data_IF_011545507381
#
_entry.id   IF_011545507381
#
_cell.length_a   1.000
_cell.length_b   1.000
_cell.length_c   1.000
_cell.angle_alpha   90.00
_cell.angle_beta   90.00
_cell.angle_gamma   90.00
#
_symmetry.space_group_name_H-M   'P 1'
#
loop_
_entity.id
_entity.type
_entity.pdbx_description
1 polymer ?
#
# COMPACT_ATOMS: atom_id res chain seq x y z
N UNK A 1 38.24 72.70 -25.37
CA UNK A 1 38.95 71.25 -24.55
C UNK A 1 37.82 70.71 -23.49
N UNK A 2 37.53 69.76 -23.44
CA UNK A 2 37.70 68.55 -23.76
C UNK A 2 36.65 67.88 -23.70
N UNK A 3 35.94 66.74 -24.43
CA UNK A 3 34.89 66.06 -24.53
C UNK A 3 34.96 64.70 -23.68
N UNK A 4 33.21 63.87 -23.08
CA UNK A 4 33.51 62.84 -22.85
C UNK A 4 34.04 62.01 -23.32
N UNK A 5 34.27 61.06 -21.65
CA UNK A 5 35.07 59.65 -22.10
C UNK A 5 34.20 58.56 -20.99
N UNK A 6 32.92 57.72 -21.83
CA UNK A 6 32.71 57.07 -21.45
C UNK A 6 33.51 55.28 -21.57
N UNK A 7 33.97 54.32 -20.33
CA UNK A 7 34.66 53.24 -20.40
C UNK A 7 33.71 52.09 -20.55
N UNK A 8 34.28 51.28 -21.72
CA UNK A 8 34.09 50.05 -22.30
C UNK A 8 35.05 49.09 -22.11
N UNK A 9 35.46 48.39 -21.39
CA UNK A 9 36.13 47.00 -21.08
C UNK A 9 35.77 45.43 -20.90
N UNK A 10 35.66 44.63 -22.11
CA UNK A 10 34.93 43.53 -22.23
C UNK A 10 36.27 42.10 -22.19
N UNK A 11 36.13 41.59 -20.88
CA UNK A 11 36.31 40.04 -21.50
C UNK A 11 37.52 39.42 -22.06
N UNK A 12 38.36 38.78 -21.66
CA UNK A 12 39.39 37.86 -22.56
C UNK A 12 38.95 36.67 -23.08
N UNK A 13 39.45 36.24 -23.88
CA UNK A 13 39.94 35.00 -24.20
C UNK A 13 39.32 33.19 -24.45
N UNK A 14 39.34 32.79 -25.99
CA UNK A 14 39.33 31.51 -26.49
C UNK A 14 38.29 31.25 -26.66
N UNK A 15 37.80 30.64 -28.12
CA UNK A 15 36.86 29.81 -28.52
C UNK A 15 37.56 28.12 -29.12
N UNK A 16 36.47 28.18 -29.16
CA UNK A 16 36.92 26.24 -29.64
C UNK A 16 36.45 26.03 -31.22
N UNK A 17 36.72 25.17 -31.78
CA UNK A 17 36.59 25.24 -33.79
C UNK A 17 36.02 23.26 -34.10
N UNK A 18 35.28 23.81 -34.62
CA UNK A 18 34.87 22.46 -35.00
C UNK A 18 35.08 21.82 -36.21
N UNK A 19 34.47 20.89 -36.93
CA UNK A 19 34.39 20.42 -38.10
C UNK A 19 35.55 19.34 -39.46
N UNK A 20 34.83 18.20 -39.06
CA UNK A 20 34.26 17.49 -40.14
C UNK A 20 34.49 16.06 -40.29
N UNK A 21 33.85 15.38 -40.59
CA UNK A 21 33.06 14.20 -41.91
C UNK A 21 34.10 14.19 -42.90
N UNK A 22 34.58 12.57 -42.86
CA UNK A 22 34.54 12.31 -44.15
C UNK A 22 34.09 10.70 -44.31
N UNK A 23 33.77 10.31 -45.59
CA UNK A 23 33.22 9.04 -45.50
C UNK A 23 33.84 7.93 -46.87
N UNK A 24 34.36 6.85 -47.07
CA UNK A 24 35.15 5.87 -47.94
C UNK A 24 34.05 4.65 -47.88
N UNK A 25 34.03 3.67 -48.91
CA UNK A 25 33.80 2.77 -49.55
C UNK A 25 34.99 1.08 -50.26
N UNK A 26 34.70 0.37 -49.78
CA UNK A 26 34.97 -0.81 -50.64
C UNK A 26 36.41 -1.34 -50.75
N UNK A 27 35.76 -3.07 -50.28
CA UNK A 27 36.02 -3.90 -51.12
C UNK A 27 37.25 -4.91 -51.52
N UNK A 28 37.34 -6.04 -51.35
CA UNK A 28 38.47 -7.09 -52.02
C UNK A 28 39.01 -7.88 -50.87
N UNK A 29 38.91 -9.59 -51.24
CA UNK A 29 39.66 -10.41 -52.08
C UNK A 29 38.93 -12.06 -50.79
N UNK A 30 38.66 -12.86 -51.62
CA UNK A 30 37.79 -14.20 -51.82
C UNK A 30 39.16 -14.98 -51.29
N UNK A 31 39.13 -16.20 -50.50
CA UNK A 31 38.94 -17.68 -51.07
C UNK A 31 39.47 -18.67 -50.04
N UNK A 32 38.37 -19.63 -49.78
CA UNK A 32 38.81 -21.09 -49.04
C UNK A 32 39.95 -21.65 -48.45
N UNK A 33 39.20 -22.43 -47.56
CA UNK A 33 39.47 -23.96 -46.99
C UNK A 33 38.92 -24.35 -46.00
N UNK A 34 38.34 -25.92 -45.95
CA UNK A 34 38.90 -26.79 -45.21
C UNK A 34 37.54 -27.03 -43.93
N UNK A 35 36.71 -27.79 -43.66
CA UNK A 35 36.30 -29.18 -43.32
C UNK A 35 36.82 -29.17 -42.06
N UNK A 36 36.04 -28.71 -40.55
CA UNK A 36 36.47 -29.20 -39.60
C UNK A 36 34.73 -29.74 -38.60
N UNK A 37 34.31 -30.51 -38.77
CA UNK A 37 33.17 -31.45 -37.99
C UNK A 37 33.10 -31.17 -36.39
N UNK A 38 32.63 -30.71 -36.08
CA UNK A 38 32.47 -30.74 -34.30
C UNK A 38 30.31 -31.12 -34.37
N UNK A 39 30.70 -32.00 -33.17
CA UNK A 39 29.44 -32.77 -32.71
C UNK A 39 28.58 -31.46 -31.84
N UNK A 40 28.38 -30.87 -32.21
CA UNK A 40 26.75 -30.17 -31.36
C UNK A 40 25.94 -31.04 -30.79
N UNK A 41 25.75 -32.11 -29.42
CA UNK A 41 25.29 -32.30 -28.68
C UNK A 41 24.48 -31.35 -27.79
N UNK A 42 22.70 -31.70 -28.37
CA UNK A 42 21.97 -30.95 -28.42
C UNK A 42 21.46 -30.85 -26.46
N UNK A 43 21.89 -30.08 -25.94
CA UNK A 43 21.41 -30.11 -24.31
C UNK A 43 20.22 -29.64 -24.64
N UNK A 44 19.14 -30.52 -23.76
CA UNK A 44 17.72 -29.71 -23.69
C UNK A 44 17.67 -29.03 -22.35
N UNK A 45 17.68 -27.75 -21.79
CA UNK A 45 17.66 -27.26 -20.91
C UNK A 45 16.49 -26.97 -20.34
N UNK A 46 15.49 -28.12 -20.14
CA UNK A 46 13.87 -28.00 -19.63
C UNK A 46 14.01 -26.94 -18.37
N UNK A 47 13.97 -25.53 -18.53
CA UNK A 47 13.30 -24.69 -17.31
C UNK A 47 11.68 -25.17 -17.21
N UNK A 48 11.79 -25.65 -16.24
CA UNK A 48 10.48 -25.92 -15.40
C UNK A 48 10.47 -24.25 -15.02
N UNK A 49 9.93 -23.71 -15.56
CA UNK A 49 9.17 -22.23 -15.06
C UNK A 49 7.89 -22.58 -14.12
N UNK A 50 9.00 -22.52 -12.68
CA UNK A 50 7.60 -22.84 -11.98
C UNK A 50 7.26 -21.43 -11.46
N UNK A 51 5.93 -20.90 -12.27
CA UNK A 51 5.39 -19.39 -11.81
C UNK A 51 5.07 -19.74 -10.89
N UNK A 52 5.93 -18.64 -9.77
CA UNK A 52 5.54 -18.29 -8.26
C UNK A 52 3.91 -17.80 -8.64
N UNK A 53 2.91 -17.86 -7.85
CA UNK A 53 2.17 -16.93 -8.41
C UNK A 53 1.78 -15.42 -7.87
N UNK A 54 1.93 -14.19 -8.58
CA UNK A 54 2.17 -12.84 -7.81
C UNK A 54 0.87 -13.23 -7.11
N UNK A 55 1.96 -12.95 -6.23
CA UNK A 55 0.95 -12.02 -4.60
C UNK A 55 0.01 -11.08 -4.92
N UNK A 56 -1.56 -11.54 -4.95
CA UNK A 56 -1.98 -10.87 -5.60
C UNK A 56 -2.40 -9.37 -4.59
N UNK A 57 -2.02 -8.21 -4.95
CA UNK A 57 -2.44 -6.89 -4.28
C UNK A 57 -3.58 -7.27 -3.37
N UNK A 58 -3.76 -6.78 -2.58
CA UNK A 58 -4.63 -6.50 -1.37
C UNK A 58 -5.20 -4.98 -1.05
N UNK A 59 -6.26 -4.65 -1.47
CA UNK A 59 -6.68 -3.06 -1.32
C UNK A 59 -7.09 -2.83 0.06
N UNK A 60 -6.67 -2.37 0.90
CA UNK A 60 -7.14 -1.55 2.28
C UNK A 60 -7.60 -0.25 2.47
N UNK A 61 -8.98 -0.10 2.56
CA UNK A 61 -9.04 1.37 2.77
C UNK A 61 -8.19 2.07 4.22
N UNK A 62 -7.81 3.10 3.05
CA UNK A 62 -6.84 4.41 4.14
C UNK A 62 -8.00 5.28 5.01
N UNK A 63 -9.47 5.25 4.74
CA UNK A 63 -10.48 6.06 5.38
C UNK A 63 -11.33 5.36 5.40
N UNK A 64 -11.73 5.86 6.71
CA UNK A 64 -13.23 5.33 6.91
C UNK A 64 -14.78 5.81 6.44
N UNK A 65 -14.25 7.24 6.26
CA UNK A 65 -15.72 8.01 5.70
C UNK A 65 -15.30 8.49 4.35
N UNK A 66 -16.06 8.81 3.82
CA UNK A 66 -15.29 10.36 2.98
C UNK A 66 -16.68 11.23 2.30
N UNK A 67 -16.51 12.39 1.91
CA UNK A 67 -17.53 13.45 1.79
C UNK A 67 -16.98 14.43 0.18
N UNK A 68 -17.75 14.52 -0.26
CA UNK A 68 -17.60 15.05 -1.57
C UNK A 68 -17.77 16.41 -1.21
N UNK A 69 -17.19 17.36 -1.13
CA UNK A 69 -18.30 18.60 -0.84
C UNK A 69 -18.09 19.67 -1.76
N UNK A 70 -18.82 20.04 -2.67
CA UNK A 70 -18.48 20.50 -3.24
C UNK A 70 -19.28 21.63 -4.32
N UNK A 71 -18.45 22.89 -4.77
CA UNK A 71 -18.77 24.16 -4.80
C UNK A 71 -20.20 24.56 -5.32
N UNK A 72 -20.81 24.62 -5.42
CA UNK A 72 -21.46 25.16 -6.35
C UNK A 72 -22.13 26.75 -6.30
N UNK A 73 -21.01 27.86 -6.16
CA UNK A 73 -20.85 29.02 -6.22
C UNK A 73 -21.17 29.77 -7.54
N UNK A 74 -21.11 30.79 -8.15
CA UNK A 74 -21.57 31.40 -9.32
C UNK A 74 -20.07 31.24 -10.34
N UNK A 75 -18.93 31.33 -9.58
CA UNK A 75 -18.09 30.96 -10.35
C UNK A 75 -17.65 29.67 -10.29
N UNK A 76 -18.24 28.88 -10.42
CA UNK A 76 -18.66 27.53 -10.74
C UNK A 76 -19.20 27.35 -12.10
N UNK A 77 -20.39 28.37 -12.07
CA UNK A 77 -20.76 28.11 -12.89
C UNK A 77 -20.72 28.93 -14.20
N UNK A 78 -19.24 29.17 -14.22
CA UNK A 78 -18.63 30.13 -15.76
C UNK A 78 -18.09 28.95 -15.93
N UNK A 79 -17.43 29.35 -17.58
CA UNK A 79 -17.11 28.74 -18.07
C UNK A 79 -15.28 28.38 -18.08
N UNK A 80 -14.44 27.56 -17.45
CA UNK A 80 -13.14 27.05 -17.66
C UNK A 80 -12.59 27.34 -18.65
N UNK A 81 -11.73 28.43 -18.47
CA UNK A 81 -11.04 29.22 -19.83
C UNK A 81 -10.01 28.48 -20.05
N UNK A 82 -9.40 27.23 -20.01
CA UNK A 82 -8.64 26.16 -20.76
C UNK A 82 -9.48 25.15 -21.52
N UNK A 83 -10.68 24.57 -20.44
CA UNK A 83 -11.02 23.19 -20.88
C UNK A 83 -12.28 23.75 -21.73
N UNK A 84 -12.74 25.00 -21.93
CA UNK A 84 -14.02 25.50 -22.66
C UNK A 84 -15.43 24.97 -22.55
N UNK A 85 -15.47 24.38 -21.03
CA UNK A 85 -16.62 23.68 -20.53
C UNK A 85 -17.29 24.93 -19.43
N UNK A 86 -17.94 24.43 -18.87
CA UNK A 86 -19.05 25.15 -17.68
C UNK A 86 -18.11 24.67 -16.71
N UNK A 87 -17.64 24.92 -15.26
CA UNK A 87 -16.57 24.35 -14.34
C UNK A 87 -17.52 23.35 -13.48
N UNK A 88 -18.49 23.91 -13.24
CA UNK A 88 -19.80 22.68 -12.59
C UNK A 88 -20.05 21.18 -13.91
N UNK A 89 -20.41 21.49 -14.70
CA UNK A 89 -20.21 20.01 -15.76
C UNK A 89 -18.81 19.65 -15.62
N UNK A 90 -18.06 20.10 -15.73
CA UNK A 90 -16.73 19.40 -15.67
C UNK A 90 -16.62 18.89 -14.05
N UNK A 91 -16.68 19.54 -13.25
CA UNK A 91 -16.72 18.92 -11.55
C UNK A 91 -17.72 17.69 -11.37
N UNK A 92 -18.93 17.91 -12.33
CA UNK A 92 -20.08 16.22 -12.07
C UNK A 92 -19.04 15.28 -13.11
N UNK A 93 -18.77 15.68 -14.61
CA UNK A 93 -18.16 15.18 -15.12
C UNK A 93 -17.01 14.20 -14.71
N UNK A 94 -15.74 14.65 -13.81
CA UNK A 94 -14.94 14.22 -13.09
C UNK A 94 -15.24 13.39 -11.78
N UNK A 95 -16.29 13.85 -11.18
CA UNK A 95 -16.65 12.92 -9.73
C UNK A 95 -17.43 11.58 -10.09
N UNK A 96 -17.74 11.50 -11.56
CA UNK A 96 -18.36 10.36 -12.22
C UNK A 96 -17.06 9.50 -12.17
N UNK A 97 -16.69 10.10 -13.68
CA UNK A 97 -14.93 9.01 -13.69
C UNK A 97 -14.54 8.81 -12.17
N UNK A 98 -13.96 9.76 -11.07
CA UNK A 98 -13.79 9.28 -10.02
C UNK A 98 -14.14 7.94 -9.25
N UNK A 99 -16.12 8.17 -9.45
CA UNK A 99 -16.55 7.20 -8.87
C UNK A 99 -16.38 5.67 -9.78
N UNK A 100 -16.47 5.42 -10.79
CA UNK A 100 -15.79 4.46 -11.40
C UNK A 100 -14.48 4.00 -11.18
N UNK A 101 -13.74 4.71 -10.58
CA UNK A 101 -12.19 4.30 -9.77
C UNK A 101 -12.26 4.12 -8.92
N UNK A 102 -13.06 4.27 -7.48
CA UNK A 102 -13.39 4.27 -5.74
C UNK A 102 -13.45 2.59 -5.95
N UNK A 103 -12.98 1.87 -5.17
CA UNK A 103 -13.03 0.73 -4.79
C UNK A 103 -14.10 0.51 -3.85
N UNK A 104 -15.00 -0.23 -3.75
CA UNK A 104 -16.30 -0.55 -2.92
C UNK A 104 -15.34 -1.36 -1.52
N UNK A 105 -14.81 -0.85 -0.59
CA UNK A 105 -13.96 -1.41 0.92
C UNK A 105 -14.46 -0.87 1.64
N UNK A 106 -16.23 -0.81 1.86
CA UNK A 106 -16.65 -0.50 2.85
C UNK A 106 -17.07 0.85 3.45
N UNK A 107 -16.48 1.45 3.06
CA UNK A 107 -16.48 3.13 3.05
C UNK A 107 -17.76 4.00 3.73
N UNK A 108 -18.08 5.01 4.64
CA UNK A 108 -19.18 5.63 4.08
C UNK A 108 -19.04 6.85 3.07
N UNK A 109 -19.68 6.47 2.79
CA UNK A 109 -19.95 8.30 1.33
C UNK A 109 -20.95 8.95 2.14
N UNK A 110 -20.60 10.69 1.32
CA UNK A 110 -21.31 11.28 1.92
C UNK A 110 -21.38 13.02 0.45
N UNK A 111 -22.31 13.49 0.12
CA UNK A 111 -22.17 14.55 -0.42
C UNK A 111 -23.24 15.54 -0.20
N UNK A 112 -22.17 16.47 -0.45
CA UNK A 112 -22.65 18.22 -0.07
C UNK A 112 -22.49 19.37 -0.73
N UNK A 113 -23.28 19.68 -1.19
CA UNK A 113 -22.96 20.91 -2.14
C UNK A 113 -22.87 22.71 -1.09
N UNK A 114 -22.18 23.49 -1.58
CA UNK A 114 -21.83 24.47 -0.79
C UNK A 114 -21.89 25.64 -1.66
N UNK A 115 -23.06 26.82 -1.19
CA UNK A 115 -23.30 28.43 -2.22
C UNK A 115 -24.32 27.83 -3.07
N UNK A 116 -25.77 27.58 -2.51
CA UNK A 116 -25.73 27.48 -1.03
C UNK A 116 -25.49 25.73 -0.21
N UNK A 117 -25.88 25.30 0.49
CA UNK A 117 -25.78 24.42 1.52
C UNK A 117 -26.67 23.49 1.19
N UNK A 118 -26.51 22.49 0.36
CA UNK A 118 -27.38 21.31 0.02
C UNK A 118 -26.83 19.58 0.37
N UNK A 119 -27.46 19.21 1.73
CA UNK A 119 -27.57 17.76 1.35
C UNK A 119 -27.92 17.20 0.21
N UNK A 120 -26.55 16.49 -0.25
CA UNK A 120 -27.04 15.43 -2.03
C UNK A 120 -27.24 13.82 -1.26
N UNK A 121 -26.76 13.68 -0.17
CA UNK A 121 -26.39 12.02 -0.24
C UNK A 121 -25.59 12.34 1.21
N UNK A 122 -26.84 11.77 2.13
CA UNK A 122 -26.45 11.68 4.06
C UNK A 122 -25.25 10.22 4.04
N UNK A 123 -24.83 10.59 5.05
CA UNK A 123 -23.28 9.44 5.51
C UNK A 123 -24.01 7.65 4.98
N UNK A 124 -23.75 7.14 4.28
CA UNK A 124 -24.30 5.73 4.16
C UNK A 124 -23.26 5.09 3.50
N UNK A 125 -23.46 4.15 3.57
CA UNK A 125 -22.13 2.56 3.28
C UNK A 125 -22.62 2.95 1.44
N UNK A 126 -20.90 3.32 0.84
CA UNK A 126 -20.72 3.12 -0.78
C UNK A 126 -20.78 2.35 -1.29
N UNK A 127 -21.77 2.55 -2.22
CA UNK A 127 -22.34 1.69 -3.37
C UNK A 127 -22.14 2.55 -4.67
N UNK A 128 -21.49 2.31 -6.06
CA UNK A 128 -20.79 2.91 -6.74
C UNK A 128 -22.28 3.04 -7.77
N UNK A 129 -23.13 2.37 -7.52
CA UNK A 129 -23.89 2.94 -8.45
C UNK A 129 -25.18 3.53 -8.21
N UNK A 130 -25.34 3.65 -6.97
CA UNK A 130 -26.31 4.53 -5.69
C UNK A 130 -25.90 5.52 -6.15
N UNK A 131 -24.53 5.98 -5.43
CA UNK A 131 -23.67 7.08 -5.25
C UNK A 131 -23.38 7.85 -6.71
N UNK A 132 -23.61 7.37 -7.46
CA UNK A 132 -23.51 7.96 -8.89
C UNK A 132 -24.88 8.38 -9.29
N UNK A 133 -25.75 8.24 -8.91
CA UNK A 133 -27.36 8.27 -9.00
C UNK A 133 -26.98 9.59 -8.36
N UNK A 134 -26.61 9.78 -7.38
CA UNK A 134 -26.37 11.15 -6.18
C UNK A 134 -25.67 12.04 -7.28
N UNK A 135 -24.22 11.60 -7.70
CA UNK A 135 -23.29 12.71 -8.42
C UNK A 135 -24.01 13.12 -9.67
N UNK A 136 -24.96 12.42 -10.36
CA UNK A 136 -25.22 12.42 -11.37
C UNK A 136 -26.51 13.69 -11.41
N UNK A 137 -27.00 13.73 -10.07
CA UNK A 137 -28.15 15.21 -9.62
C UNK A 137 -27.85 16.30 -9.44
N UNK A 138 -25.97 16.66 -9.12
CA UNK A 138 -25.94 17.53 -9.20
C UNK A 138 -25.96 18.71 -10.21
N UNK A 139 -26.59 20.10 -9.95
CA UNK A 139 -27.36 21.14 -11.08
C UNK A 139 -25.96 21.59 -11.74
N UNK A 140 -26.04 21.42 -13.39
CA UNK A 140 -24.88 21.73 -13.91
C UNK A 140 -25.11 22.69 -15.05
N UNK A 141 -26.78 23.26 -14.71
CA UNK A 141 -26.97 24.46 -15.23
C UNK A 141 -27.53 25.69 -14.43
N UNK A 142 -27.00 26.14 -13.91
CA UNK A 142 -27.76 27.54 -12.52
C UNK A 142 -27.47 29.09 -12.98
N UNK A 143 -28.13 29.74 -12.42
CA UNK A 143 -27.52 31.08 -12.52
C UNK A 143 -26.03 31.61 -12.40
N UNK A 144 -25.34 32.72 -12.71
CA UNK A 144 -23.58 32.69 -11.86
C UNK A 144 -23.93 33.62 -10.93
N UNK A 145 -25.26 34.84 -11.49
CA UNK A 145 -25.46 36.26 -10.60
C UNK A 145 -26.16 35.93 -9.31
N UNK A 146 -25.04 36.68 -7.89
CA UNK A 146 -25.37 36.51 -6.50
C UNK A 146 -25.10 35.44 -5.98
N UNK A 147 -24.57 33.94 -6.65
CA UNK A 147 -24.38 33.01 -5.54
C UNK A 147 -22.70 33.14 -5.75
N UNK A 148 -22.68 34.35 -4.46
CA UNK A 148 -20.75 34.45 -3.96
C UNK A 148 -21.08 33.02 -2.69
N UNK A 149 -19.64 33.00 -2.74
CA UNK A 149 -18.84 31.06 -2.15
C UNK A 149 -18.74 31.56 -1.19
N UNK A 150 -19.83 31.24 0.09
CA UNK A 150 -19.29 30.54 1.61
C UNK A 150 -18.75 29.99 1.82
N UNK A 151 -17.65 29.82 1.53
CA UNK A 151 -16.90 28.85 2.02
C UNK A 151 -16.31 28.50 3.29
N UNK A 152 -16.15 28.97 4.06
CA UNK A 152 -15.69 29.23 5.32
C UNK A 152 -17.27 28.68 6.55
N UNK A 153 -18.78 29.39 6.17
CA UNK A 153 -19.27 29.30 6.51
C UNK A 153 -20.15 27.44 6.24
N UNK A 154 -19.94 26.93 5.12
CA UNK A 154 -20.09 25.85 4.62
C UNK A 154 -18.55 25.12 5.16
N UNK A 155 -17.61 24.83 5.19
CA UNK A 155 -16.33 24.27 6.08
C UNK A 155 -17.02 24.56 7.54
N UNK A 156 -17.89 25.32 8.22
CA UNK A 156 -18.05 25.32 9.26
C UNK A 156 -19.34 24.34 9.29
N UNK A 157 -20.01 24.23 9.01
CA UNK A 157 -21.17 23.26 8.76
C UNK A 157 -20.88 21.65 8.48
N UNK A 158 -19.70 21.32 8.02
CA UNK A 158 -19.62 19.99 8.09
C UNK A 158 -19.84 19.07 9.73
N UNK A 159 -19.73 20.18 10.88
CA UNK A 159 -19.75 19.67 11.91
C UNK A 159 -21.24 19.25 12.02
N UNK A 160 -22.13 19.16 11.19
CA UNK A 160 -23.28 18.47 11.11
C UNK A 160 -23.23 17.12 11.23
N UNK A 161 -22.61 16.79 9.64
CA UNK A 161 -22.11 15.64 9.18
C UNK A 161 -20.76 14.98 10.38
N UNK A 162 -19.66 15.77 10.46
CA UNK A 162 -18.43 14.97 10.94
C UNK A 162 -19.30 14.55 12.30
N UNK A 163 -19.92 15.39 13.20
CA UNK A 163 -20.61 14.80 14.13
C UNK A 163 -20.82 13.03 14.29
N UNK A 164 -21.55 12.96 13.18
CA UNK A 164 -21.89 11.46 13.28
C UNK A 164 -21.29 10.29 12.81
N UNK A 165 -19.88 10.70 12.28
CA UNK A 165 -18.99 9.85 11.62
C UNK A 165 -17.81 9.20 12.93
N UNK A 166 -17.07 8.71 12.45
CA UNK A 166 -16.15 8.04 13.53
C UNK A 166 -15.39 7.37 12.41
N UNK A 167 -13.56 7.35 13.15
CA UNK A 167 -12.63 6.92 11.99
C UNK A 167 -12.07 8.20 10.92
N UNK A 168 -11.15 7.63 10.54
CA UNK A 168 -10.95 8.71 9.69
C UNK A 168 -11.48 8.93 8.34
N UNK A 169 -11.68 10.24 7.97
CA UNK A 169 -12.59 11.13 7.25
C UNK A 169 -11.90 11.81 5.80
N UNK A 170 -11.88 11.70 5.00
CA UNK A 170 -11.07 12.09 3.88
C UNK A 170 -12.45 13.53 3.49
N UNK A 171 -12.53 14.81 3.56
CA UNK A 171 -13.06 15.71 3.10
C UNK A 171 -12.23 16.31 1.67
N UNK A 172 -13.03 15.85 0.21
CA UNK A 172 -12.61 16.65 -0.85
C UNK A 172 -13.58 17.22 -1.21
N UNK A 173 -12.65 18.49 -1.58
CA UNK A 173 -13.38 20.16 -1.46
C UNK A 173 -12.97 20.20 -2.69
N UNK A 174 -14.03 20.15 -3.83
CA UNK A 174 -14.43 20.52 -5.33
C UNK A 174 -14.72 22.26 -5.52
N UNK A 175 -13.38 23.09 -6.08
CA UNK A 175 -13.94 24.34 -6.07
C UNK A 175 -12.71 25.24 -6.66
N UNK A 176 -13.01 26.12 -7.47
CA UNK A 176 -12.20 27.22 -7.65
C UNK A 176 -11.54 28.08 -7.06
N UNK A 177 -11.90 28.54 -5.49
CA UNK A 177 -11.66 29.09 -4.59
C UNK A 177 -11.88 30.32 -4.72
N UNK A 178 -12.84 31.22 -5.60
CA UNK A 178 -12.86 32.20 -6.05
C UNK A 178 -14.44 32.94 -5.14
N UNK A 179 -14.40 34.18 -5.12
CA UNK A 179 -15.35 34.82 -4.93
C UNK A 179 -16.36 34.51 -3.37
N UNK A 180 -15.37 34.58 -2.33
CA UNK A 180 -15.27 33.94 -0.99
C UNK A 180 -16.30 35.39 -0.36
N UNK A 181 -17.01 34.74 0.93
CA UNK A 181 -17.71 35.85 1.09
C UNK A 181 -17.94 34.91 2.92
N UNK A 182 -18.37 35.51 3.67
CA UNK A 182 -18.48 35.28 5.08
C UNK A 182 -17.26 34.96 6.00
N UNK A 183 -17.03 33.89 7.07
CA UNK A 183 -15.98 33.77 7.51
C UNK A 183 -14.43 33.41 6.77
N UNK A 184 -13.85 33.30 7.21
CA UNK A 184 -12.24 32.88 6.48
C UNK A 184 -12.17 31.76 6.60
N UNK A 185 -12.19 30.89 5.32
CA UNK A 185 -12.29 29.78 4.97
C UNK A 185 -10.83 29.04 5.42
N UNK A 186 -9.46 29.10 5.49
CA UNK A 186 -8.87 29.11 6.52
C UNK A 186 -8.82 28.44 7.76
N UNK A 187 -9.24 29.82 8.47
CA UNK A 187 -9.51 29.30 9.91
C UNK A 187 -11.11 28.72 10.54
N UNK A 188 -11.34 28.11 9.45
CA UNK A 188 -12.85 27.44 9.80
C UNK A 188 -12.48 25.94 9.05
N UNK A 189 -11.65 25.87 7.93
CA UNK A 189 -11.10 24.45 8.77
C UNK A 189 -9.47 23.96 9.29
N UNK A 190 -9.21 24.61 9.82
CA UNK A 190 -8.31 24.62 10.93
C UNK A 190 -9.12 24.50 12.38
N UNK A 191 -10.32 25.55 12.45
CA UNK A 191 -11.10 24.99 13.60
C UNK A 191 -11.94 23.53 13.20
N UNK A 192 -12.42 23.57 11.83
CA UNK A 192 -12.80 21.38 11.99
C UNK A 192 -11.55 20.64 12.54
N UNK A 193 -10.79 20.87 11.91
CA UNK A 193 -9.13 19.89 11.82
C UNK A 193 -8.67 19.75 13.00
N UNK A 194 -9.06 21.14 14.19
CA UNK A 194 -8.95 20.82 15.56
C UNK A 194 -9.90 20.18 16.74
N UNK A 195 -11.23 19.79 16.62
CA UNK A 195 -12.13 19.49 17.02
C UNK A 195 -12.02 17.82 15.98
N UNK A 196 -11.73 17.92 14.93
CA UNK A 196 -11.70 16.44 14.06
C UNK A 196 -10.20 15.97 13.74
N UNK A 197 -9.11 15.64 14.88
CA UNK A 197 -8.05 15.25 13.90
C UNK A 197 -7.39 14.42 12.73
N UNK A 198 -8.85 13.65 12.73
CA UNK A 198 -8.71 12.51 11.59
C UNK A 198 -9.60 12.86 10.27
N UNK A 199 -9.70 14.18 10.31
CA UNK A 199 -10.13 14.86 9.41
C UNK A 199 -9.10 15.34 8.40
N UNK A 200 -9.46 15.21 6.86
CA UNK A 200 -8.15 15.30 6.14
C UNK A 200 -8.43 16.07 4.91
N UNK A 201 -8.26 17.29 4.64
CA UNK A 201 -8.91 18.55 3.27
C UNK A 201 -8.51 18.53 2.07
N UNK A 202 -8.41 16.77 1.69
CA UNK A 202 -8.10 16.83 0.50
C UNK A 202 -8.90 17.63 -0.55
N UNK A 203 -8.28 18.30 -2.42
CA UNK A 203 -8.28 19.42 -3.06
C UNK A 203 -8.48 18.91 -4.54
N UNK A 204 -9.30 19.22 -5.12
CA UNK A 204 -9.59 19.28 -6.53
C UNK A 204 -9.77 20.44 -7.03
N UNK A 205 -8.41 21.03 -7.38
CA UNK A 205 -8.74 22.31 -8.03
C UNK A 205 -9.42 23.01 -9.21
N UNK A 206 -10.37 23.76 -8.97
CA UNK A 206 -10.72 24.27 -10.03
C UNK A 206 -10.23 25.89 -10.61
N UNK A 207 -9.27 26.08 -9.25
CA UNK A 207 -8.57 27.35 -9.68
C UNK A 207 -7.79 28.11 -11.08
N UNK A 208 -8.56 29.17 -11.25
CA UNK A 208 -7.92 29.82 -12.49
C UNK A 208 -6.93 31.61 -12.06
N UNK A 209 -6.84 31.79 -11.05
CA UNK A 209 -6.55 32.45 -10.14
C UNK A 209 -5.62 32.32 -9.16
N UNK A 210 -4.61 33.06 -9.09
CA UNK A 210 -3.74 32.66 -7.57
C UNK A 210 -4.29 32.92 -6.44
N UNK A 211 -5.36 34.20 -6.23
CA UNK A 211 -6.13 34.33 -5.19
C UNK A 211 -7.18 32.90 -4.16
N UNK A 212 -8.01 32.27 -5.10
CA UNK A 212 -8.49 31.24 -4.71
C UNK A 212 -7.72 29.83 -4.73
N UNK A 213 -6.74 29.84 -5.92
CA UNK A 213 -5.32 28.38 -5.65
C UNK A 213 -4.63 28.98 -3.65
N UNK A 214 -4.56 29.82 -3.98
CA UNK A 214 -3.72 29.94 -2.36
C UNK A 214 -4.73 30.13 -1.04
N UNK A 215 -6.20 30.01 -1.06
CA UNK A 215 -7.04 29.63 -0.07
C UNK A 215 -7.33 28.33 -0.52
N UNK A 216 -7.41 27.74 -1.32
CA UNK A 216 -6.89 26.39 -1.31
C UNK A 216 -5.88 25.16 -0.86
N UNK A 217 -4.79 25.83 -1.00
CA UNK A 217 -3.28 25.55 -0.42
C UNK A 217 -3.33 25.36 0.43
N UNK A 218 -3.91 26.98 1.37
CA UNK A 218 -3.89 26.93 2.73
C UNK A 218 -4.65 25.77 3.55
N UNK A 219 -5.73 25.68 2.91
CA UNK A 219 -6.88 24.57 3.32
C UNK A 219 -6.38 23.64 3.47
N UNK A 220 -5.94 22.75 2.44
CA UNK A 220 -5.03 21.14 1.87
C UNK A 220 -3.31 21.66 2.81
N UNK A 221 -3.06 22.24 3.26
CA UNK A 221 -1.89 22.45 3.70
C UNK A 221 -1.73 22.02 5.31
N UNK A 222 -3.03 21.92 5.55
CA UNK A 222 -3.22 21.76 7.52
C UNK A 222 -2.60 19.99 7.45
N UNK A 223 -2.47 19.19 6.78
CA UNK A 223 -1.38 17.77 6.61
C UNK A 223 -1.34 16.94 5.46
N UNK A 224 -1.05 16.09 5.43
CA UNK A 224 -0.77 15.18 4.32
C UNK A 224 -1.75 14.98 3.05
N UNK A 225 -2.62 16.01 3.31
CA UNK A 225 -3.61 15.81 2.38
C UNK A 225 -3.55 15.86 1.03
N UNK A 226 -3.86 14.86 -0.21
CA UNK A 226 -3.89 14.92 -1.62
C UNK A 226 -4.48 16.53 -2.09
N UNK A 227 -3.59 17.44 -2.67
CA UNK A 227 -3.93 17.91 -3.98
C UNK A 227 -3.51 17.34 -5.10
N UNK A 228 -4.88 17.70 -6.21
CA UNK A 228 -4.78 17.67 -7.25
C UNK A 228 -5.44 19.18 -8.19
N UNK A 229 -5.32 19.25 -9.43
CA UNK A 229 -5.65 20.19 -10.40
C UNK A 229 -6.77 19.04 -11.59
N UNK A 230 -8.11 19.85 -11.39
CA UNK A 230 -9.18 19.51 -12.16
C UNK A 230 -8.30 18.35 -13.70
N UNK A 231 -8.05 19.75 -14.27
CA UNK A 231 -7.39 20.12 -15.90
C UNK A 231 -6.83 18.48 -15.81
N UNK A 232 -5.64 18.07 -14.77
CA UNK A 232 -4.51 16.72 -14.95
C UNK A 232 -5.44 16.05 -14.63
N UNK A 233 -6.37 15.99 -13.59
CA UNK A 233 -7.29 14.27 -13.16
C UNK A 233 -8.01 14.29 -14.62
N UNK A 234 -8.66 15.18 -15.49
CA UNK A 234 -9.47 14.79 -16.23
C UNK A 234 -8.93 14.46 -17.86
N UNK A 235 -7.53 15.12 -17.71
CA UNK A 235 -6.77 14.48 -18.99
C UNK A 235 -5.81 13.24 -19.08
N UNK A 236 -5.50 12.97 -17.83
CA UNK A 236 -4.82 11.86 -17.54
C UNK A 236 -5.20 11.15 -16.82
N UNK A 237 -5.68 9.93 -17.38
CA UNK A 237 -6.14 8.48 -16.45
C UNK A 237 -5.58 7.97 -15.21
N UNK A 238 -3.86 8.03 -15.01
CA UNK A 238 -3.14 7.68 -14.39
C UNK A 238 -3.03 8.51 -13.37
N UNK A 239 -3.32 9.77 -13.28
CA UNK A 239 -3.57 11.10 -12.65
C UNK A 239 -5.11 10.82 -11.60
N UNK A 240 -5.87 10.06 -12.09
CA UNK A 240 -7.61 10.06 -11.30
C UNK A 240 -6.94 8.60 -10.75
N UNK A 241 -6.32 7.48 -11.34
CA UNK A 241 -6.21 6.75 -10.50
C UNK A 241 -5.09 6.76 -9.32
N UNK A 242 -4.55 7.71 -9.66
CA UNK A 242 -2.95 7.94 -8.74
C UNK A 242 -4.14 8.72 -7.06
N UNK A 243 -4.83 9.82 -7.70
CA UNK A 243 -5.48 10.91 -6.63
C UNK A 243 -6.54 9.56 -6.06
N UNK A 244 -7.26 8.67 -6.64
CA UNK A 244 -7.94 7.74 -5.80
C UNK A 244 -7.59 7.06 -5.07
N UNK A 245 -6.19 6.44 -5.80
CA UNK A 245 -5.30 5.71 -4.65
C UNK A 245 -5.20 6.36 -3.11
N UNK A 246 -4.27 7.71 -3.46
CA UNK A 246 -3.80 8.20 -1.99
C UNK A 246 -5.01 8.72 -1.48
N UNK A 247 -6.09 8.79 -1.61
CA UNK A 247 -7.09 9.50 -0.98
C UNK A 247 -7.68 8.50 -0.13
N UNK A 248 -7.76 6.99 -0.95
CA UNK A 248 -8.86 5.98 -0.47
C UNK A 248 -8.35 4.77 0.25
N UNK A 249 -6.91 4.40 -0.43
CA UNK A 249 -6.85 3.04 -0.39
C UNK A 249 -5.07 2.88 -0.54
N UNK A 250 -4.81 2.07 0.40
CA UNK A 250 -3.27 1.47 0.01
C UNK A 250 -3.21 -0.36 -0.52
N UNK A 251 -2.27 -0.27 -1.55
CA UNK A 251 -2.19 -1.73 -2.16
C UNK A 251 -0.97 -2.26 -1.27
N UNK A 252 -1.85 -3.16 -0.04
CA UNK A 252 -0.48 -4.20 0.69
C UNK A 252 -0.77 -5.17 -0.62
N UNK A 253 0.68 -5.35 -0.98
CA UNK A 253 1.10 -6.98 -1.25
C UNK A 253 0.30 -7.96 0.03
N UNK A 254 -0.66 -8.95 -0.23
CA UNK A 254 -1.29 -9.99 0.53
C UNK A 254 0.15 -10.28 0.92
N UNK A 255 0.37 -10.55 1.62
CA UNK A 255 1.33 -10.64 2.43
C UNK A 255 1.07 -12.30 2.50
N UNK A 256 1.88 -13.17 1.61
CA UNK A 256 1.53 -14.57 1.14
C UNK A 256 1.08 -14.76 2.25
N UNK A 257 -0.23 -15.25 2.27
CA UNK A 257 -1.10 -15.36 4.22
C UNK A 257 -0.15 -15.60 5.22
N UNK A 258 0.56 -14.58 5.50
CA UNK A 258 1.28 -14.61 6.34
C UNK A 258 2.23 -15.80 6.27
N UNK A 259 3.62 -15.77 5.95
CA UNK A 259 4.44 -16.57 5.69
C UNK A 259 4.59 -17.96 6.91
N UNK A 260 4.08 -18.93 6.54
CA UNK A 260 4.81 -20.31 7.17
C UNK A 260 5.77 -19.78 8.39
N UNK A 261 5.40 -19.07 9.34
CA UNK A 261 6.36 -18.96 10.89
C UNK A 261 5.93 -20.58 10.96
N UNK A 262 6.68 -21.19 10.45
CA UNK A 262 6.96 -22.38 11.10
C UNK A 262 7.76 -21.65 12.50
N UNK A 263 6.90 -21.67 13.31
CA UNK A 263 7.90 -21.17 15.11
C UNK A 263 8.35 -22.20 15.20
N UNK A 264 9.78 -22.54 14.50
CA UNK A 264 10.31 -23.31 15.21
C UNK A 264 11.22 -22.75 16.19
N UNK A 265 10.36 -23.22 17.37
CA UNK A 265 11.08 -23.58 18.84
C UNK A 265 12.54 -24.53 18.15
N UNK A 266 13.48 -23.34 18.26
CA UNK A 266 14.72 -23.99 17.83
C UNK A 266 15.30 -25.00 19.05
N UNK A 267 15.41 -26.14 18.80
CA UNK A 267 15.96 -27.24 19.30
C UNK A 267 16.62 -27.52 20.57
N UNK A 268 15.01 -27.57 21.17
CA UNK A 268 15.31 -28.44 22.83
C UNK A 268 15.98 -29.41 22.46
N UNK A 269 16.72 -29.46 23.04
CA UNK A 269 17.94 -30.48 23.17
C UNK A 269 18.07 -31.65 24.18
N UNK A 270 18.00 -32.74 23.87
CA UNK A 270 18.22 -33.57 24.88
C UNK A 270 19.28 -34.67 25.25
N UNK A 271 20.03 -34.65 26.50
CA UNK A 271 20.88 -35.84 26.88
C UNK A 271 21.17 -36.94 25.68
N UNK A 272 22.17 -37.91 25.62
CA UNK A 272 22.84 -38.92 25.31
C UNK A 272 21.53 -40.16 25.94
N UNK A 273 20.58 -40.59 25.33
CA UNK A 273 19.89 -41.68 25.55
C UNK A 273 18.66 -41.48 26.08
N UNK A 274 18.47 -39.86 26.45
CA UNK A 274 17.73 -39.51 27.44
C UNK A 274 15.93 -39.02 26.17
N UNK A 275 15.01 -38.68 26.54
CA UNK A 275 13.38 -38.00 26.47
C UNK A 275 13.30 -37.41 27.17
N UNK A 276 13.90 -36.63 28.68
CA UNK A 276 13.13 -35.89 29.60
C UNK A 276 13.52 -35.03 28.99
N UNK A 277 12.58 -33.77 29.31
CA UNK A 277 12.78 -31.90 28.92
C UNK A 277 13.47 -31.86 30.49
N UNK A 278 14.66 -31.26 30.06
CA UNK A 278 15.31 -30.56 31.00
C UNK A 278 14.34 -29.26 31.36
N UNK A 279 14.63 -28.54 32.71
CA UNK A 279 14.03 -27.71 32.79
C UNK A 279 14.87 -26.16 32.08
N UNK A 280 15.65 -25.87 31.55
CA UNK A 280 16.46 -24.97 30.89
C UNK A 280 15.45 -24.79 29.86
N UNK A 281 14.85 -25.92 29.14
CA UNK A 281 14.04 -25.59 28.01
C UNK A 281 12.73 -25.57 28.13
N UNK A 282 12.11 -25.44 29.41
CA UNK A 282 10.74 -25.11 29.86
C UNK A 282 10.22 -23.69 29.45
N UNK A 283 10.88 -22.69 30.02
CA UNK A 283 10.72 -21.07 29.23
C UNK A 283 10.55 -21.16 27.55
N UNK A 284 11.10 -22.12 26.58
CA UNK A 284 10.83 -22.15 25.28
C UNK A 284 9.72 -23.20 24.68
N UNK A 285 9.43 -23.85 25.81
CA UNK A 285 8.15 -24.19 25.27
C UNK A 285 7.00 -23.44 26.05
N UNK A 286 6.64 -22.90 27.27
CA UNK A 286 6.18 -22.17 27.46
C UNK A 286 5.24 -20.82 26.66
N UNK A 287 6.36 -20.30 25.49
CA UNK A 287 6.39 -19.52 24.50
C UNK A 287 5.64 -20.08 23.51
N UNK A 288 5.98 -21.81 23.15
CA UNK A 288 5.13 -22.08 22.17
C UNK A 288 4.00 -22.25 22.64
N UNK A 289 3.40 -22.56 23.83
CA UNK A 289 2.35 -23.00 24.72
C UNK A 289 1.36 -21.59 24.24
N UNK A 290 2.05 -20.12 24.45
CA UNK A 290 1.45 -18.88 24.73
C UNK A 290 0.96 -18.78 22.91
N UNK A 291 1.62 -19.20 22.15
CA UNK A 291 1.65 -18.77 20.64
C UNK A 291 0.43 -19.40 20.39
N UNK A 292 0.27 -21.08 20.65
CA UNK A 292 -0.44 -22.02 20.39
C UNK A 292 -2.05 -21.67 20.88
N UNK A 293 -2.14 -21.20 21.96
CA UNK A 293 -2.78 -20.66 23.09
C UNK A 293 -3.89 -18.99 22.48
N UNK A 294 -2.88 -18.20 21.89
CA UNK A 294 -3.27 -17.11 20.98
C UNK A 294 -3.66 -17.42 19.97
N UNK A 295 -3.58 -18.12 18.98
CA UNK A 295 -3.88 -18.83 17.55
C UNK A 295 -4.36 -20.00 17.68
N UNK A 296 -5.49 -20.00 17.88
CA UNK A 296 -6.86 -21.21 18.18
C UNK A 296 -6.99 -22.36 16.59
N UNK A 297 -6.66 -21.48 15.65
CA UNK A 297 -6.47 -22.23 14.33
C UNK A 297 -5.01 -22.77 14.03
N UNK A 298 -4.26 -22.34 14.84
CA UNK A 298 -2.64 -23.22 14.26
C UNK A 298 -3.02 -25.04 14.53
N UNK A 299 -2.61 -25.69 13.69
CA UNK A 299 -2.26 -27.33 14.01
C UNK A 299 -0.76 -27.37 13.95
N UNK A 300 0.43 -28.25 14.89
CA UNK A 300 1.43 -28.42 14.65
C UNK A 300 1.99 -29.87 14.57
N UNK A 301 2.81 -29.87 13.82
CA UNK A 301 3.77 -31.71 14.05
C UNK A 301 4.97 -30.99 14.98
N UNK A 302 5.11 -32.09 16.17
CA UNK A 302 6.04 -32.23 16.89
C UNK A 302 7.10 -33.25 15.89
N UNK A 303 8.14 -33.53 15.89
CA UNK A 303 9.50 -34.43 15.01
C UNK A 303 10.34 -33.97 16.09
N UNK A 304 11.01 -35.74 16.40
CA UNK A 304 12.10 -35.96 17.19
C UNK A 304 12.97 -36.25 15.96
N UNK A 305 14.72 -36.33 16.74
CA UNK A 305 15.93 -36.43 16.10
C UNK A 305 16.56 -36.85 17.20
N UNK A 306 17.87 -38.06 16.39
CA UNK A 306 18.34 -38.81 17.00
C UNK A 306 20.01 -37.88 16.76
N UNK A 307 20.88 -38.73 17.20
CA UNK A 307 22.47 -39.05 17.03
C UNK A 307 22.70 -40.07 15.74
N UNK A 308 23.53 -40.38 14.98
CA UNK A 308 24.06 -41.88 14.81
C UNK A 308 24.49 -42.64 15.64
N UNK A 309 24.77 -42.68 17.32
CA UNK A 309 24.65 -43.84 18.03
C UNK A 309 23.44 -44.64 18.30
N UNK A 310 24.01 -45.75 17.98
CA UNK A 310 22.59 -47.14 18.11
C UNK A 310 21.94 -47.57 16.81
N UNK A 311 21.32 -48.58 16.42
CA UNK A 311 20.70 -49.09 15.94
C UNK A 311 19.24 -48.24 15.20
N UNK A 312 19.09 -48.13 14.04
CA UNK A 312 18.04 -47.81 13.27
C UNK A 312 16.58 -47.47 13.88
N UNK A 313 16.31 -49.13 14.65
CA UNK A 313 15.24 -49.20 14.96
C UNK A 313 15.23 -48.83 16.53
N UNK A 314 16.58 -48.77 17.18
CA UNK A 314 16.44 -48.08 18.13
C UNK A 314 16.58 -46.40 18.07
N UNK A 315 17.11 -45.83 17.18
CA UNK A 315 17.03 -44.36 17.30
C UNK A 315 15.54 -43.65 16.72
N UNK A 316 15.05 -44.72 16.04
CA UNK A 316 13.07 -44.49 15.43
C UNK A 316 12.58 -44.61 16.71
N UNK A 317 12.17 -45.69 18.12
CA UNK A 317 11.73 -45.40 18.96
C UNK A 317 11.83 -44.40 20.23
N UNK A 318 13.58 -43.86 20.08
CA UNK A 318 13.74 -42.81 20.66
C UNK A 318 13.32 -41.33 20.07
N UNK A 319 13.51 -41.21 19.33
CA UNK A 319 13.05 -39.63 18.28
C UNK A 319 11.56 -39.73 18.63
N UNK A 320 10.62 -41.03 18.58
CA UNK A 320 9.19 -40.93 18.87
C UNK A 320 9.39 -40.68 20.76
N UNK A 321 9.74 -40.83 21.08
CA UNK A 321 9.89 -40.74 22.58
C UNK A 321 9.54 -39.21 23.39
N UNK A 322 10.74 -38.91 22.36
CA UNK A 322 11.51 -37.01 22.51
C UNK A 322 10.54 -36.38 22.00
N UNK A 323 9.40 -36.47 20.82
CA UNK A 323 8.28 -35.86 20.51
C UNK A 323 6.93 -35.83 21.22
N UNK A 324 6.89 -37.22 21.69
CA UNK A 324 6.08 -37.48 22.59
C UNK A 324 5.97 -36.34 24.51
N UNK A 325 7.58 -36.51 24.75
CA UNK A 325 7.14 -35.48 25.65
C UNK A 325 6.95 -34.21 25.77
N UNK A 326 7.60 -33.62 24.28
CA UNK A 326 7.05 -32.42 23.96
C UNK A 326 5.76 -32.37 24.32
N UNK A 327 4.53 -33.58 23.60
CA UNK A 327 3.28 -33.11 23.11
C UNK A 327 2.62 -33.45 24.49
N UNK A 328 3.58 -34.06 25.14
CA UNK A 328 2.76 -33.80 26.76
C UNK A 328 3.08 -33.02 27.34
N UNK A 329 3.74 -32.50 27.28
CA UNK A 329 3.83 -31.00 28.07
C UNK A 329 3.00 -30.07 27.45
N UNK A 330 2.70 -30.05 26.16
CA UNK A 330 1.32 -29.07 25.49
C UNK A 330 0.38 -29.59 25.71
N UNK A 331 0.32 -30.52 26.19
CA UNK A 331 -1.20 -31.31 26.47
C UNK A 331 -1.61 -31.06 27.69
N UNK A 332 -1.09 -31.16 29.27
CA UNK A 332 -0.52 -30.67 30.13
C UNK A 332 -1.21 -28.79 30.14
N UNK A 333 -0.40 -28.28 29.44
CA UNK A 333 -0.30 -26.82 29.09
C UNK A 333 -1.60 -26.22 28.78
N UNK A 334 -2.36 -27.30 28.24
CA UNK A 334 -4.34 -26.87 27.93
C UNK A 334 -4.42 -27.02 26.20
N UNK A 335 -2.86 -27.47 25.59
CA UNK A 335 -2.84 -27.05 24.28
C UNK A 335 -3.95 -28.42 23.38
N UNK A 336 -5.14 -28.18 23.11
CA UNK A 336 -5.73 -29.77 21.82
C UNK A 336 -5.06 -30.76 21.61
N UNK A 337 -5.46 -31.90 22.00
CA UNK A 337 -4.70 -33.14 20.99
C UNK A 337 -5.04 -33.42 19.70
N UNK A 338 -6.43 -32.47 19.40
CA UNK A 338 -6.61 -32.38 17.94
C UNK A 338 -5.56 -31.62 16.93
N UNK A 339 -4.83 -30.85 17.52
CA UNK A 339 -3.93 -29.86 17.08
C UNK A 339 -2.81 -30.48 16.99
N UNK A 340 -2.38 -31.80 17.34
CA UNK A 340 -0.42 -31.82 17.57
C UNK A 340 -0.70 -33.53 16.99
N UNK A 341 0.23 -33.47 16.55
CA UNK A 341 0.46 -34.58 15.85
C UNK A 341 2.25 -35.27 16.22
N UNK A 342 2.64 -36.04 16.13
CA UNK A 342 3.99 -36.90 16.63
C UNK A 342 4.60 -37.23 15.46
N UNK A 343 6.03 -36.89 15.23
CA UNK A 343 6.74 -37.99 14.23
C UNK A 343 7.90 -37.98 14.86
N UNK A 344 8.65 -39.39 14.70
CA UNK A 344 9.99 -39.44 15.05
C UNK A 344 10.74 -40.04 13.49
N UNK A 345 11.83 -39.25 13.19
CA UNK A 345 12.63 -39.22 12.28
C UNK A 345 13.76 -40.15 12.48
N UNK A 346 13.81 -40.64 13.33
CA UNK A 346 15.42 -41.07 13.94
C UNK A 346 16.34 -40.46 14.00
N UNK A 347 17.43 -40.92 12.94
CA UNK A 347 18.74 -40.26 12.74
C UNK A 347 18.92 -39.91 11.08
N UNK A 348 17.72 -39.90 10.61
CA UNK A 348 17.39 -39.82 8.89
C UNK A 348 17.39 -38.55 8.46
N UNK A 349 17.48 -37.43 9.49
CA UNK A 349 17.35 -36.28 8.81
C UNK A 349 18.44 -35.20 10.15
N UNK A 350 19.56 -35.26 10.45
CA UNK A 350 20.83 -34.92 11.02
C UNK A 350 20.52 -33.28 10.45
N UNK A 351 21.30 -32.36 11.35
CA UNK A 351 20.99 -31.26 11.23
C UNK A 351 22.62 -30.63 11.09
N UNK A 352 23.35 -31.50 11.89
CA UNK A 352 25.06 -31.06 12.02
C UNK A 352 25.55 -33.09 11.63
N UNK A 353 27.34 -32.70 11.50
CA UNK A 353 27.85 -33.89 11.53
C UNK A 353 27.78 -34.56 12.15
N UNK A 354 27.12 -35.91 12.40
CA UNK A 354 27.53 -36.88 13.36
C UNK A 354 29.03 -37.67 13.77
N UNK A 355 30.07 -36.88 12.86
CA UNK A 355 31.25 -37.27 13.06
C UNK A 355 31.89 -36.68 14.19
N UNK A 356 31.08 -35.17 14.88
CA UNK A 356 31.47 -34.45 16.19
C UNK A 356 30.53 -35.04 17.10
N UNK A 357 31.38 -34.42 18.29
CA UNK A 357 30.32 -34.63 19.78
C UNK A 357 29.36 -33.51 19.60
N UNK A 358 29.84 -32.23 19.30
CA UNK A 358 28.97 -31.17 19.08
C UNK A 358 27.59 -31.23 18.15
N UNK A 359 28.33 -32.06 16.80
CA UNK A 359 27.23 -32.03 15.60
C UNK A 359 26.24 -33.19 16.31
N UNK A 360 26.16 -33.80 17.24
CA UNK A 360 26.19 -35.32 17.82
C UNK A 360 24.56 -34.68 18.90
N UNK A 361 25.26 -33.36 19.81
CA UNK A 361 24.65 -33.04 20.46
C UNK A 361 23.24 -31.71 19.63
N UNK A 362 23.81 -31.13 18.80
CA UNK A 362 22.68 -31.03 17.82
C UNK A 362 21.86 -31.15 17.25
N UNK A 363 22.32 -32.94 16.79
CA UNK A 363 21.27 -33.82 16.20
C UNK A 363 20.16 -34.37 17.49
N UNK A 364 20.52 -34.18 18.90
CA UNK A 364 19.83 -34.56 19.59
C UNK A 364 18.39 -33.87 19.57
N UNK A 365 17.97 -33.42 19.57
CA UNK A 365 16.71 -32.45 19.22
C UNK A 365 15.33 -32.45 19.02
N UNK A 366 14.42 -31.70 19.41
CA UNK A 366 12.78 -31.84 18.69
C UNK A 366 12.61 -30.13 17.59
N UNK A 367 12.17 -30.40 16.51
CA UNK A 367 11.66 -29.46 16.18
C UNK A 367 10.03 -29.90 16.45
N UNK A 368 9.43 -28.24 16.36
CA UNK A 368 8.43 -28.01 15.77
C UNK A 368 7.82 -27.30 14.31
N UNK A 369 6.85 -27.65 13.86
CA UNK A 369 6.61 -27.67 12.72
C UNK A 369 4.72 -27.23 12.36
N UNK A 370 4.52 -25.96 11.98
CA UNK A 370 3.09 -25.12 11.94
C UNK A 370 2.29 -26.39 10.39
N UNK A 371 0.99 -26.89 10.46
CA UNK A 371 0.83 -27.46 9.48
C UNK A 371 -0.87 -27.10 9.16
N UNK A 372 -0.92 -27.06 8.06
CA UNK A 372 -2.84 -26.05 7.57
C UNK A 372 -3.53 -27.00 8.21
#
# INVERSE_FOLDING_TARGET
MCRNVSVHWSRSCIPFIEERLFRTQKEVTMTRYGRKLFFIGLALACLLATGVPAAQAKMVPKVDNFIFFVDQSGSMYMTHGKMGKVKMVLAQELLLMMNEKIPELGYKGALDLFAPWQVVADPAVYERNAYGKALSSIPTDQGVFNRRTPMGPGINRLDTVLAGLTGKTAVIIVSDGEANVGTDPVAEAYQVHAKYPDVCFHVISFAEKPHGEQILKKINGMGDCVWADAETLMADEAAMNQFVRDVFYDEVAEAARAVSQVVILRGIQFDFDKSDIKPEWEPVLDEGVNILKENPAIRIIIEGHTCDIGTDAYNQGLSERRARSVYEYFMKEGISPSRMRTVGYGEMKPKASNATEDGRIINRRVEIRVVE
#
